data_IF_384935593756
#
_entry.id   IF_384935593756
#
_cell.length_a   1.000
_cell.length_b   1.000
_cell.length_c   1.000
_cell.angle_alpha   90.00
_cell.angle_beta   90.00
_cell.angle_gamma   90.00
#
_symmetry.space_group_name_H-M   'P 1'
#
loop_
_entity.id
_entity.type
_entity.pdbx_description
1 polymer ?
#
# COMPACT_ATOMS: atom_id res chain seq x y z
N UNK A 1 -15.76 13.91 28.53
CA UNK A 1 -14.89 12.92 28.33
C UNK A 1 -14.68 12.32 26.76
N UNK A 2 -13.65 12.70 26.34
CA UNK A 2 -13.09 12.41 24.88
C UNK A 2 -13.02 10.82 24.70
N UNK A 3 -13.61 10.04 23.85
CA UNK A 3 -12.86 8.92 23.37
C UNK A 3 -12.24 9.61 22.60
N UNK A 4 -11.09 9.02 23.03
CA UNK A 4 -9.96 8.85 21.91
C UNK A 4 -10.21 7.43 20.43
N UNK A 5 -10.30 7.74 19.39
CA UNK A 5 -11.14 6.96 18.73
C UNK A 5 -9.70 6.96 17.69
N UNK A 6 -8.91 5.73 17.82
CA UNK A 6 -7.60 5.45 16.63
C UNK A 6 -8.16 5.04 15.09
N UNK A 7 -7.62 5.95 14.45
CA UNK A 7 -8.02 5.42 13.04
C UNK A 7 -7.84 4.61 12.66
N UNK A 8 -8.83 3.74 11.63
CA UNK A 8 -9.15 2.41 11.45
C UNK A 8 -7.92 2.41 10.31
N UNK A 9 -6.91 1.61 10.38
CA UNK A 9 -6.08 1.68 8.95
C UNK A 9 -6.49 0.80 7.60
N UNK A 10 -7.16 0.99 7.10
CA UNK A 10 -8.12 0.06 5.77
C UNK A 10 -7.05 -0.89 5.28
N UNK A 11 -6.15 0.39 4.47
CA UNK A 11 -5.11 -0.12 3.74
C UNK A 11 -4.07 -0.60 4.76
N UNK A 12 -3.34 -1.62 4.26
CA UNK A 12 -1.95 -1.89 5.65
C UNK A 12 -1.48 -2.12 4.51
N UNK A 13 -0.99 -1.74 3.26
CA UNK A 13 -0.27 -2.54 2.47
C UNK A 13 -0.04 -1.17 1.34
N UNK A 14 1.12 -0.75 0.84
CA UNK A 14 1.26 0.05 -0.25
C UNK A 14 2.40 -0.49 -1.27
N UNK A 15 1.82 -1.01 -2.58
CA UNK A 15 2.53 -1.04 -3.80
C UNK A 15 3.85 0.11 -3.71
N UNK A 16 4.95 -0.26 -4.29
CA UNK A 16 5.58 0.55 -4.21
C UNK A 16 7.15 0.20 -5.66
N UNK A 17 7.44 1.02 -6.36
CA UNK A 17 8.79 0.70 -7.31
C UNK A 17 8.31 -0.34 -8.17
N UNK A 18 7.38 0.00 -9.08
CA UNK A 18 6.74 -1.11 -10.23
C UNK A 18 7.68 -0.79 -11.17
N UNK A 19 7.84 -1.88 -11.61
CA UNK A 19 8.62 -2.19 -12.85
C UNK A 19 8.23 -2.66 -14.07
N UNK A 20 8.97 -2.98 -15.08
CA UNK A 20 8.44 -3.87 -16.27
C UNK A 20 8.22 -5.56 -16.16
N UNK A 21 8.84 -5.53 -15.11
CA UNK A 21 8.76 -7.42 -13.63
C UNK A 21 8.86 -7.69 -12.77
N UNK A 22 8.60 -6.65 -11.68
CA UNK A 22 8.49 -6.40 -10.36
C UNK A 22 7.92 -5.25 -10.40
N UNK A 23 7.51 -5.67 -8.70
CA UNK A 23 6.73 -4.41 -8.39
C UNK A 23 7.10 -4.97 -6.35
N UNK A 24 7.14 -4.39 -5.44
CA UNK A 24 7.04 -4.45 -3.98
C UNK A 24 6.20 -4.14 -3.54
N UNK A 25 5.75 -4.78 -2.62
CA UNK A 25 4.34 -4.42 -1.35
C UNK A 25 5.19 -4.21 -0.03
N UNK A 26 4.81 -3.22 0.26
CA UNK A 26 5.24 -2.84 1.84
C UNK A 26 4.03 -2.92 2.56
N UNK A 27 4.08 -4.02 3.85
CA UNK A 27 3.39 -3.75 4.64
C UNK A 27 4.04 -3.49 6.33
N UNK A 28 2.69 -3.49 6.84
CA UNK A 28 3.28 -3.58 7.99
C UNK A 28 1.99 -4.29 9.19
N UNK A 29 2.42 -5.19 10.33
CA UNK A 29 2.12 -5.50 11.48
C UNK A 29 1.61 -5.15 12.85
N UNK A 30 1.13 -5.55 13.26
CA UNK A 30 0.98 -5.03 14.84
C UNK A 30 1.48 -6.00 15.87
N UNK A 31 2.10 -7.60 15.46
CA UNK A 31 2.74 -8.49 16.30
C UNK A 31 3.64 -9.38 15.06
N UNK A 32 4.72 -10.19 15.60
CA UNK A 32 5.87 -11.02 15.11
C UNK A 32 4.40 -12.19 13.78
N UNK A 33 5.04 -12.02 12.62
CA UNK A 33 3.91 -12.87 11.98
C UNK A 33 5.01 -13.53 10.37
N UNK A 34 4.76 -14.70 10.09
CA UNK A 34 5.25 -14.84 8.76
C UNK A 34 4.25 -14.34 7.87
N UNK A 35 4.67 -13.94 6.42
CA UNK A 35 4.05 -13.28 5.71
C UNK A 35 4.60 -13.35 4.00
N UNK A 36 3.38 -13.42 3.00
CA UNK A 36 3.75 -13.81 1.92
C UNK A 36 3.01 -12.90 0.55
N UNK A 37 3.60 -12.92 -0.48
CA UNK A 37 2.02 -12.48 -1.04
C UNK A 37 1.92 -13.49 -2.18
N UNK A 38 0.85 -13.74 -2.54
CA UNK A 38 0.39 -14.87 -4.02
C UNK A 38 -0.56 -13.79 -4.84
N UNK A 39 0.24 -14.29 -6.15
CA UNK A 39 0.02 -13.09 -7.23
C UNK A 39 -0.71 -14.25 -8.61
N UNK A 40 -1.38 -13.57 -9.64
CA UNK A 40 -1.73 -14.31 -10.90
C UNK A 40 -1.88 -12.79 -11.97
N UNK A 41 -2.35 -13.38 -13.20
CA UNK A 41 -2.80 -12.72 -13.81
C UNK A 41 -4.39 -12.45 -14.21
N UNK A 42 -5.23 -13.51 -13.30
CA UNK A 42 -6.79 -13.88 -13.43
C UNK A 42 -6.95 -13.54 -11.63
N UNK A 43 -8.27 -12.70 -11.79
CA UNK A 43 -8.77 -12.88 -10.13
C UNK A 43 -9.03 -14.09 -9.77
N UNK A 44 -8.90 -14.04 -8.23
CA UNK A 44 -9.05 -15.25 -7.55
C UNK A 44 -8.25 -16.39 -7.70
N UNK A 45 -7.34 -15.96 -9.08
CA UNK A 45 -6.27 -17.69 -9.11
C UNK A 45 -5.12 -16.70 -9.07
N UNK A 46 -4.29 -17.07 -7.91
CA UNK A 46 -2.85 -16.68 -7.43
C UNK A 46 -1.98 -18.10 -7.93
N UNK A 47 -0.99 -17.86 -9.18
CA UNK A 47 0.07 -19.38 -9.57
C UNK A 47 0.98 -18.85 -9.24
N UNK A 48 1.58 -17.88 -8.40
CA UNK A 48 2.90 -17.59 -8.17
C UNK A 48 2.49 -17.14 -6.26
N UNK A 49 3.45 -17.47 -5.68
CA UNK A 49 3.86 -16.70 -4.35
C UNK A 49 5.07 -16.76 -4.07
N UNK A 50 5.34 -15.39 -3.28
CA UNK A 50 6.77 -15.35 -2.60
C UNK A 50 7.04 -16.54 -1.51
N UNK A 51 8.26 -16.66 -1.21
CA UNK A 51 8.75 -17.55 -0.37
C UNK A 51 8.19 -16.44 0.88
N UNK A 52 7.90 -17.37 2.37
CA UNK A 52 7.22 -17.16 3.66
C UNK A 52 8.86 -16.00 4.09
N UNK A 53 8.46 -14.82 4.67
CA UNK A 53 9.53 -14.21 5.34
C UNK A 53 8.80 -13.71 6.64
N UNK A 54 9.70 -13.57 7.73
CA UNK A 54 9.48 -13.32 9.14
C UNK A 54 9.31 -11.42 9.15
N UNK A 55 8.33 -10.96 9.25
CA UNK A 55 8.27 -9.84 9.62
C UNK A 55 8.06 -9.61 11.46
N UNK A 56 9.07 -8.96 12.02
CA UNK A 56 8.92 -8.83 13.56
C UNK A 56 8.47 -6.93 14.05
N UNK A 57 7.48 -7.45 14.21
CA UNK A 57 6.61 -6.20 14.92
C UNK A 57 7.52 -5.02 15.25
N UNK A 58 7.14 -3.76 14.68
CA UNK A 58 7.60 -2.69 14.36
C UNK A 58 8.50 -2.46 13.82
N UNK A 59 8.59 -3.63 12.57
CA UNK A 59 10.02 -3.15 11.33
C UNK A 59 8.98 -2.90 10.39
N UNK A 60 9.71 -2.75 9.27
CA UNK A 60 9.17 -2.58 7.88
C UNK A 60 9.65 -4.00 7.02
N UNK A 61 8.97 -4.72 6.72
CA UNK A 61 8.81 -5.72 5.49
C UNK A 61 8.44 -5.46 4.24
N UNK A 62 9.66 -5.71 3.34
CA UNK A 62 9.15 -5.63 1.80
C UNK A 62 9.68 -6.78 1.49
N UNK A 63 8.33 -7.27 0.35
CA UNK A 63 8.02 -8.35 -0.35
C UNK A 63 8.35 -8.05 -2.03
N UNK A 64 9.06 -8.45 -2.57
CA UNK A 64 9.37 -8.68 -4.06
C UNK A 64 8.80 -9.22 -4.60
N UNK A 65 7.95 -8.80 -5.12
CA UNK A 65 6.99 -10.25 -6.57
C UNK A 65 7.79 -9.92 -7.57
N UNK A 66 8.48 -11.11 -7.72
CA UNK A 66 8.99 -11.28 -9.67
C UNK A 66 8.92 -12.68 -9.80
N UNK A 67 9.27 -13.48 -10.95
CA UNK A 67 9.03 -12.31 -12.24
C UNK A 67 8.26 -12.12 -12.32
N UNK A 68 7.47 -11.09 -13.31
CA UNK A 68 6.55 -10.40 -13.95
C UNK A 68 6.45 -10.43 -15.40
N UNK A 69 5.29 -10.57 -16.01
CA UNK A 69 5.35 -9.71 -17.53
C UNK A 69 5.33 -8.93 -17.36
N UNK A 70 5.72 -8.10 -18.93
CA UNK A 70 5.52 -6.45 -18.63
C UNK A 70 4.14 -6.39 -19.62
N UNK A 71 3.85 -4.99 -19.14
CA UNK A 71 2.69 -4.37 -19.59
C UNK A 71 1.15 -5.83 -19.22
N UNK A 72 1.48 -6.42 -18.25
CA UNK A 72 0.09 -7.20 -17.85
C UNK A 72 -0.55 -6.69 -16.23
N UNK A 73 -1.45 -6.85 -16.13
CA UNK A 73 -2.42 -6.51 -15.02
C UNK A 73 -2.07 -7.66 -14.06
N UNK A 74 -1.99 -7.67 -13.15
CA UNK A 74 -1.71 -8.61 -11.83
C UNK A 74 -2.83 -8.78 -10.84
N UNK A 75 -3.08 -9.59 -10.08
CA UNK A 75 -3.91 -9.77 -9.22
C UNK A 75 -3.33 -10.39 -7.83
N UNK A 76 -3.41 -9.78 -7.01
CA UNK A 76 -2.72 -10.36 -5.50
C UNK A 76 -3.06 -10.40 -4.24
N UNK A 77 -2.97 -10.81 -3.12
CA UNK A 77 -3.34 -11.12 -2.12
C UNK A 77 -2.32 -11.61 -1.33
N UNK A 78 -1.84 -10.66 -0.03
CA UNK A 78 -1.28 -10.71 1.10
C UNK A 78 -1.57 -11.98 2.00
N UNK A 79 -1.02 -12.98 2.24
CA UNK A 79 -1.17 -13.98 3.05
C UNK A 79 -0.40 -14.01 4.38
N UNK A 80 -0.89 -14.36 5.38
CA UNK A 80 0.06 -14.06 6.55
C UNK A 80 -0.34 -14.95 7.68
N UNK A 81 0.54 -15.36 8.87
CA UNK A 81 0.33 -16.66 10.11
C UNK A 81 1.21 -16.39 11.24
N UNK A 82 0.99 -16.11 12.12
CA UNK A 82 1.49 -16.62 13.47
C UNK A 82 2.83 -17.44 13.12
N UNK A 83 4.07 -17.05 13.30
CA UNK A 83 5.23 -17.88 13.29
C UNK A 83 5.18 -19.13 13.93
N UNK A 84 5.65 -20.22 13.08
CA UNK A 84 5.28 -22.07 13.64
C UNK A 84 3.59 -22.27 13.32
N UNK A 85 2.88 -21.15 13.07
CA UNK A 85 1.55 -22.04 12.54
C UNK A 85 1.44 -22.41 11.16
N UNK A 86 0.20 -23.00 10.93
CA UNK A 86 0.03 -23.57 9.43
C UNK A 86 -1.74 -22.25 9.54
N UNK A 87 -2.34 -21.98 10.20
CA UNK A 87 -3.86 -20.89 9.94
C UNK A 87 -3.07 -19.86 9.27
N UNK A 88 -3.50 -19.53 8.10
CA UNK A 88 -3.06 -18.57 7.15
C UNK A 88 -4.15 -17.64 7.05
N UNK A 89 -3.85 -16.23 7.14
CA UNK A 89 -5.00 -15.64 7.12
C UNK A 89 -4.66 -14.41 5.91
N UNK A 90 -5.56 -14.33 4.69
CA UNK A 90 -5.88 -13.56 3.68
C UNK A 90 -6.08 -12.20 4.05
N UNK A 91 -5.58 -11.27 3.76
CA UNK A 91 -5.94 -9.94 2.95
C UNK A 91 -7.12 -9.98 1.56
N UNK A 92 -8.15 -8.79 1.52
CA UNK A 92 -8.17 -8.66 0.53
C UNK A 92 -7.62 -8.65 -0.71
N UNK A 93 -8.41 -8.77 -1.68
CA UNK A 93 -7.26 -9.23 -2.97
C UNK A 93 -7.25 -7.44 -3.82
N UNK A 94 -5.88 -7.14 -3.83
CA UNK A 94 -5.22 -6.17 -4.72
C UNK A 94 -5.50 -6.35 -6.53
N UNK A 95 -4.66 -5.25 -6.85
CA UNK A 95 -4.31 -5.33 -8.35
C UNK A 95 -3.44 -4.55 -8.38
N UNK A 96 -2.73 -4.62 -9.53
CA UNK A 96 -1.72 -3.96 -10.03
C UNK A 96 -1.69 -4.15 -11.49
N UNK A 97 -0.66 -2.97 -12.21
CA UNK A 97 0.16 -2.88 -13.51
C UNK A 97 1.24 -2.79 -13.79
N UNK A 98 1.89 -3.89 -14.48
CA UNK A 98 3.41 -3.64 -14.61
C UNK A 98 3.60 -2.65 -15.68
N UNK A 99 4.63 -2.26 -15.91
CA UNK A 99 5.00 -0.60 -17.04
C UNK A 99 4.69 -0.94 -18.32
N UNK A 100 3.66 0.09 -18.72
CA UNK A 100 3.18 0.06 -20.10
C UNK A 100 4.57 -0.02 -20.73
N UNK A 101 3.88 -0.44 -22.07
CA UNK A 101 5.06 -0.98 -23.01
C UNK A 101 5.72 0.58 -23.82
N UNK A 102 6.84 0.44 -24.54
CA UNK A 102 6.83 1.68 -25.23
C UNK A 102 5.83 1.98 -26.38
N UNK A 103 5.23 3.01 -26.20
CA UNK A 103 4.17 4.00 -26.81
C UNK A 103 2.62 3.66 -26.61
N UNK A 104 2.49 2.75 -25.37
CA UNK A 104 1.19 2.93 -24.78
C UNK A 104 0.94 4.08 -23.91
N UNK A 105 -0.22 4.75 -24.05
CA UNK A 105 -0.96 5.26 -23.00
C UNK A 105 -0.55 4.92 -22.01
N UNK A 106 -0.38 5.52 -20.82
CA UNK A 106 -0.96 5.69 -19.26
C UNK A 106 -1.00 7.16 -18.49
N UNK A 107 -1.82 6.97 -17.61
CA UNK A 107 -1.91 7.78 -16.76
C UNK A 107 -1.47 8.39 -14.94
N UNK A 108 -1.12 9.11 -14.54
CA UNK A 108 -0.35 8.90 -13.22
C UNK A 108 -0.82 10.49 -12.60
N UNK A 109 -1.19 10.06 -11.18
CA UNK A 109 -1.67 11.69 -10.32
C UNK A 109 -0.13 12.01 -9.95
N UNK A 110 0.11 13.35 -9.60
CA UNK A 110 1.12 14.09 -8.60
C UNK A 110 0.46 14.65 -7.09
N UNK A 111 0.94 14.51 -6.55
CA UNK A 111 0.28 15.08 -4.90
C UNK A 111 1.33 15.65 -4.44
N UNK A 112 1.42 16.67 -3.39
CA UNK A 112 2.56 17.40 -3.22
C UNK A 112 1.95 18.39 -1.81
N UNK A 113 2.47 18.17 -0.52
CA UNK A 113 1.96 18.78 0.73
C UNK A 113 0.08 17.95 1.69
N UNK A 114 0.28 16.82 1.72
CA UNK A 114 -0.90 16.32 1.74
C UNK A 114 -1.13 15.78 3.21
N UNK A 115 -0.08 17.06 3.87
CA UNK A 115 -0.40 17.18 5.50
C UNK A 115 -1.92 17.63 5.83
N UNK A 116 -2.10 17.11 6.80
CA UNK A 116 -3.48 17.93 7.63
C UNK A 116 -3.21 18.67 8.42
N UNK A 117 -3.44 19.56 8.80
CA UNK A 117 -3.03 20.86 10.06
C UNK A 117 -4.50 21.22 10.45
N UNK A 118 -4.34 22.24 11.52
CA UNK A 118 -5.24 23.27 11.95
C UNK A 118 -6.49 23.99 10.99
N UNK A 119 -5.16 24.01 9.81
CA UNK A 119 -6.29 25.24 8.77
C UNK A 119 -7.08 23.98 7.47
N UNK A 120 -6.07 22.92 7.54
CA UNK A 120 -7.10 22.06 6.53
C UNK A 120 -8.47 21.28 6.40
N UNK A 121 -9.37 21.40 5.71
CA UNK A 121 -10.46 20.89 5.30
C UNK A 121 -10.29 19.36 4.84
N UNK A 122 -10.71 18.56 5.92
CA UNK A 122 -10.41 16.79 5.70
C UNK A 122 -11.69 16.25 5.06
N UNK A 123 -12.72 17.40 4.57
CA UNK A 123 -13.89 16.99 3.83
C UNK A 123 -13.33 17.19 2.28
N UNK A 124 -12.58 18.43 2.16
CA UNK A 124 -11.89 18.78 1.01
C UNK A 124 -10.92 17.90 0.36
N UNK A 125 -9.89 17.60 1.24
CA UNK A 125 -8.90 16.57 1.20
C UNK A 125 -9.51 15.10 0.92
N UNK A 126 -10.45 14.84 1.32
CA UNK A 126 -11.20 13.05 0.84
C UNK A 126 -12.01 13.15 -0.63
N UNK A 127 -12.54 14.70 -0.94
CA UNK A 127 -12.83 14.97 -2.17
C UNK A 127 -11.28 15.07 -3.16
N UNK A 128 -10.89 15.43 -2.59
CA UNK A 128 -9.72 15.20 -3.74
C UNK A 128 -9.11 13.87 -3.99
N UNK A 129 -8.88 13.36 -3.25
CA UNK A 129 -8.79 11.63 -3.19
C UNK A 129 -9.49 11.22 -3.77
N UNK A 130 -10.81 11.34 -3.81
CA UNK A 130 -12.04 10.35 -4.74
C UNK A 130 -11.87 10.42 -6.04
N UNK A 131 -11.28 12.43 -6.38
CA UNK A 131 -11.20 12.55 -7.73
C UNK A 131 -9.65 11.78 -8.43
N UNK A 132 -9.20 11.48 -7.44
CA UNK A 132 -7.62 11.06 -8.03
C UNK A 132 -7.57 9.34 -8.30
N UNK A 133 -9.19 8.97 -7.46
CA UNK A 133 -9.07 7.15 -7.68
C UNK A 133 -9.86 7.29 -9.02
N UNK A 134 -10.95 7.98 -9.03
CA UNK A 134 -12.15 8.25 -10.26
C UNK A 134 -10.73 8.31 -11.69
N UNK A 135 -9.82 9.32 -11.60
CA UNK A 135 -9.31 9.39 -12.34
C UNK A 135 -8.18 8.02 -13.00
N UNK A 136 -8.26 6.68 -12.10
CA UNK A 136 -7.99 5.41 -12.00
C UNK A 136 -6.14 5.59 -12.72
N UNK A 137 -5.68 6.07 -12.11
CA UNK A 137 -4.38 6.31 -12.43
C UNK A 137 -2.94 4.83 -12.49
N UNK A 138 -2.07 4.61 -13.37
CA UNK A 138 -1.32 3.42 -13.29
C UNK A 138 -0.64 3.66 -12.09
N UNK A 139 -0.13 4.71 -11.61
CA UNK A 139 0.79 4.80 -10.44
C UNK A 139 0.12 6.50 -9.68
N UNK A 140 1.28 6.92 -8.77
CA UNK A 140 1.08 8.29 -8.02
C UNK A 140 2.65 8.90 -7.86
N UNK A 141 2.78 9.89 -7.98
CA UNK A 141 4.01 10.21 -7.46
C UNK A 141 3.88 11.48 -6.30
N UNK A 142 4.28 11.16 -4.71
CA UNK A 142 4.42 12.01 -3.90
C UNK A 142 5.27 12.78 -3.68
N UNK A 143 5.11 14.19 -3.93
CA UNK A 143 6.18 14.84 -4.08
C UNK A 143 6.87 15.17 -2.34
N UNK A 144 6.14 15.17 -0.95
CA UNK A 144 6.64 15.12 -0.24
C UNK A 144 5.69 16.24 0.49
N UNK A 145 6.01 16.41 2.23
CA UNK A 145 5.26 17.03 3.64
C UNK A 145 3.85 16.67 3.75
N UNK A 146 3.94 15.24 3.81
CA UNK A 146 2.86 14.30 4.16
C UNK A 146 2.92 14.46 5.78
N UNK A 147 4.26 14.07 6.46
CA UNK A 147 3.64 14.44 7.71
C UNK A 147 4.52 15.59 8.48
N UNK A 148 5.05 16.14 7.91
CA UNK A 148 5.32 17.48 8.65
C UNK A 148 6.06 17.22 10.30
N UNK A 149 7.10 16.21 10.49
CA UNK A 149 7.38 15.94 11.54
C UNK A 149 8.03 16.72 12.43
N UNK A 150 8.61 18.23 11.51
CA UNK A 150 9.39 18.75 12.51
C UNK A 150 8.42 20.02 13.05
N UNK A 151 7.11 19.78 12.64
CA UNK A 151 5.85 20.71 13.71
C UNK A 151 5.35 19.59 14.31
N UNK A 152 5.51 18.72 14.67
CA UNK A 152 5.08 17.96 15.36
C UNK A 152 5.91 18.21 17.21
N UNK A 153 5.40 18.77 17.84
CA UNK A 153 5.53 18.67 19.72
C UNK A 153 5.38 17.35 20.35
N UNK A 154 6.39 17.25 20.93
CA UNK A 154 6.57 15.68 21.74
C UNK A 154 5.33 15.41 22.04
N UNK A 155 4.70 14.21 21.53
CA UNK A 155 3.86 13.13 22.27
C UNK A 155 2.52 13.31 21.79
N UNK A 156 2.76 14.27 20.64
CA UNK A 156 1.12 14.04 19.43
C UNK A 156 2.07 12.98 18.61
N UNK A 157 0.05 11.87 18.48
CA UNK A 157 0.12 10.73 17.78
C UNK A 157 -0.15 11.40 16.07
N UNK A 158 0.94 10.44 15.02
CA UNK A 158 0.12 10.84 13.19
C UNK A 158 -0.86 10.30 13.13
N UNK A 159 -1.58 10.30 12.81
CA UNK A 159 -2.36 9.30 12.15
C UNK A 159 -3.08 10.02 10.87
N UNK A 160 -2.47 9.42 9.53
CA UNK A 160 -2.39 9.62 8.22
C UNK A 160 -3.46 8.48 7.52
N UNK A 161 -4.12 8.83 6.73
CA UNK A 161 -4.78 7.63 5.82
C UNK A 161 -3.67 7.71 4.34
N UNK A 162 -3.14 6.39 3.89
CA UNK A 162 -2.60 6.46 2.91
C UNK A 162 -3.74 5.76 2.47
N UNK A 163 -4.05 5.72 0.94
CA UNK A 163 -4.90 5.39 0.17
C UNK A 163 -3.80 4.00 -0.32
#
# INVERSE_FOLDING_TARGET
MFIAQAQKIVHREILSRPTDRSITLLCSFDQDVEVCARYGTSSGAYTRQTPWILFVKDSLTEILMEPLGQDTRYYYQLCYRKPGQTNEIYRPQGTFHTQRSPGKQFSFVIQADPHLDDFSDTALYRRCLKNELEDSPDFMIDLGDIFMSDKLKVGKRISHMIL
#
